data_IF_629508860478
#
_entry.id   IF_629508860478
#
_cell.length_a   1.000
_cell.length_b   1.000
_cell.length_c   1.000
_cell.angle_alpha   90.00
_cell.angle_beta   90.00
_cell.angle_gamma   90.00
#
_symmetry.space_group_name_H-M   'P 1'
#
loop_
_entity.id
_entity.type
_entity.pdbx_description
1 polymer ?
#
# COMPACT_ATOMS: atom_id res chain seq x y z
N UNK A 1 13.49 -79.74 -26.58
CA UNK A 1 12.72 -78.70 -26.72
C UNK A 1 11.64 -78.85 -26.53
N UNK A 2 11.00 -77.91 -25.43
CA UNK A 2 9.50 -77.90 -25.12
C UNK A 2 8.95 -77.21 -26.05
N UNK A 3 8.25 -76.96 -26.45
CA UNK A 3 7.34 -76.02 -27.10
C UNK A 3 6.34 -75.22 -26.41
N UNK A 4 6.37 -74.39 -25.65
CA UNK A 4 5.33 -73.68 -24.78
C UNK A 4 3.97 -73.68 -26.27
N UNK A 5 3.14 -74.21 -25.58
CA UNK A 5 1.70 -74.40 -26.14
C UNK A 5 1.37 -72.43 -26.72
N UNK A 6 0.72 -72.24 -27.54
CA UNK A 6 0.17 -71.08 -28.23
C UNK A 6 -1.07 -70.32 -26.90
N UNK A 7 -0.29 -69.18 -26.71
CA UNK A 7 -1.08 -68.85 -25.58
C UNK A 7 -2.76 -68.21 -26.01
N UNK A 8 -3.76 -68.96 -25.30
CA UNK A 8 -5.18 -68.38 -25.77
C UNK A 8 -5.62 -66.99 -26.09
N UNK A 9 -6.41 -67.19 -27.16
CA UNK A 9 -6.73 -65.62 -27.42
C UNK A 9 -7.07 -64.72 -25.85
N UNK A 10 -7.97 -65.12 -25.31
CA UNK A 10 -8.30 -64.44 -23.77
C UNK A 10 -7.44 -64.26 -23.66
N UNK A 11 -5.99 -65.03 -23.33
CA UNK A 11 -5.15 -64.73 -22.11
C UNK A 11 -4.51 -63.42 -23.04
N UNK A 12 -4.48 -63.21 -24.04
CA UNK A 12 -3.99 -61.86 -25.19
C UNK A 12 -4.88 -60.74 -24.91
N UNK A 13 -6.04 -60.91 -24.89
CA UNK A 13 -7.01 -59.57 -24.31
C UNK A 13 -6.62 -59.45 -22.91
N UNK A 14 -6.53 -60.00 -21.89
CA UNK A 14 -6.32 -59.81 -20.41
C UNK A 14 -4.98 -59.17 -20.68
N UNK A 15 -4.20 -59.69 -21.31
CA UNK A 15 -2.77 -58.67 -21.16
C UNK A 15 -2.58 -57.38 -21.69
N UNK A 16 -3.15 -57.18 -22.82
CA UNK A 16 -3.56 -55.97 -23.50
C UNK A 16 -4.38 -55.13 -22.22
N UNK A 17 -5.56 -55.53 -21.82
CA UNK A 17 -5.78 -54.55 -21.06
C UNK A 17 -5.64 -54.69 -19.78
N UNK A 18 -4.55 -55.27 -19.22
CA UNK A 18 -3.39 -54.88 -17.94
C UNK A 18 -3.05 -54.02 -18.12
N UNK A 19 -2.26 -54.20 -19.53
CA UNK A 19 -1.19 -52.92 -19.97
C UNK A 19 -1.59 -51.54 -19.76
N UNK A 20 -2.89 -51.38 -20.89
CA UNK A 20 -3.28 -50.11 -20.59
C UNK A 20 -3.99 -49.72 -19.16
N UNK A 21 -4.81 -50.40 -18.10
CA UNK A 21 -4.94 -50.26 -17.12
C UNK A 21 -3.19 -49.79 -16.30
N UNK A 22 -2.26 -50.37 -16.68
CA UNK A 22 -0.75 -50.16 -15.97
C UNK A 22 -0.49 -48.54 -16.79
N UNK A 23 -0.55 -48.14 -17.98
CA UNK A 23 0.03 -47.27 -18.25
C UNK A 23 -1.02 -45.83 -18.17
N UNK A 24 -2.43 -46.35 -17.51
CA UNK A 24 -3.20 -45.35 -17.47
C UNK A 24 -3.08 -45.16 -15.66
N UNK A 25 -3.01 -46.41 -14.89
CA UNK A 25 -2.53 -45.89 -13.72
C UNK A 25 -1.34 -45.12 -13.48
N UNK A 26 -0.40 -45.57 -14.25
CA UNK A 26 1.18 -44.35 -14.21
C UNK A 26 1.32 -43.02 -14.74
N UNK A 27 0.00 -42.73 -15.98
CA UNK A 27 -0.32 -41.30 -16.07
C UNK A 27 -0.99 -40.49 -15.25
N UNK A 28 -2.42 -41.12 -14.99
CA UNK A 28 -2.73 -40.66 -12.96
C UNK A 28 -1.94 -40.60 -12.42
N UNK A 29 -0.98 -41.16 -11.71
CA UNK A 29 0.12 -41.00 -10.74
C UNK A 29 1.46 -39.75 -11.08
N UNK A 30 1.34 -39.52 -12.43
CA UNK A 30 2.29 -38.71 -12.85
C UNK A 30 1.08 -37.34 -12.55
N UNK A 31 0.25 -37.33 -13.13
CA UNK A 31 -0.25 -36.17 -13.13
C UNK A 31 -0.79 -35.70 -11.67
N UNK A 32 -1.07 -36.48 -10.73
CA UNK A 32 -1.26 -36.28 -9.38
C UNK A 32 0.22 -35.67 -8.84
N UNK A 33 1.07 -36.35 -8.93
CA UNK A 33 2.43 -35.51 -8.31
C UNK A 33 3.18 -34.12 -9.22
N UNK A 34 2.55 -33.91 -10.15
CA UNK A 34 2.40 -32.65 -10.90
C UNK A 34 1.68 -31.61 -10.39
N UNK A 35 0.15 -31.81 -9.97
CA UNK A 35 -0.60 -31.46 -9.32
C UNK A 35 -0.16 -30.92 -7.88
N UNK A 36 0.36 -32.02 -7.10
CA UNK A 36 0.77 -31.68 -5.56
C UNK A 36 1.74 -31.09 -5.83
N UNK A 37 3.23 -30.52 -6.66
CA UNK A 37 3.88 -30.03 -6.87
C UNK A 37 3.58 -28.44 -7.00
N UNK A 38 2.57 -28.02 -8.21
CA UNK A 38 1.84 -26.94 -8.23
C UNK A 38 0.92 -26.12 -7.21
N UNK A 39 0.18 -27.42 -6.09
CA UNK A 39 -0.60 -26.83 -4.93
C UNK A 39 0.34 -26.32 -3.94
N UNK A 40 1.72 -26.97 -4.05
CA UNK A 40 2.51 -26.37 -2.76
C UNK A 40 3.36 -25.02 -3.15
N UNK A 41 3.35 -25.04 -4.39
CA UNK A 41 3.77 -23.79 -5.13
C UNK A 41 2.86 -22.68 -5.06
N UNK A 42 1.65 -22.88 -5.06
CA UNK A 42 0.45 -21.89 -4.66
C UNK A 42 0.05 -21.39 -3.39
N UNK A 43 0.65 -22.36 -2.52
CA UNK A 43 0.53 -22.53 -0.82
C UNK A 43 1.19 -21.52 -0.35
N UNK A 44 2.51 -21.55 -1.01
CA UNK A 44 3.67 -20.75 -0.37
C UNK A 44 3.56 -19.21 -0.82
N UNK A 45 3.01 -18.65 -1.87
CA UNK A 45 2.90 -17.55 -2.76
C UNK A 45 1.38 -17.11 -1.40
N UNK A 46 0.36 -18.11 -1.37
CA UNK A 46 -0.65 -17.55 -0.41
C UNK A 46 -0.29 -17.31 1.15
N UNK A 47 0.95 -17.95 1.64
CA UNK A 47 1.38 -17.44 3.14
C UNK A 47 2.13 -17.04 2.78
N UNK A 48 3.10 -16.13 1.93
CA UNK A 48 3.50 -15.16 1.41
C UNK A 48 2.67 -14.18 1.56
N UNK A 49 1.66 -13.54 0.78
CA UNK A 49 0.66 -12.68 0.82
C UNK A 49 0.01 -12.66 2.54
N UNK A 50 -0.44 -13.79 3.30
CA UNK A 50 -1.25 -13.45 4.88
C UNK A 50 0.03 -13.05 5.61
N UNK A 51 1.45 -13.44 5.20
CA UNK A 51 2.44 -12.98 6.18
C UNK A 51 2.74 -11.63 5.98
N UNK A 52 2.55 -11.07 5.32
CA UNK A 52 2.51 -9.05 5.02
C UNK A 52 1.87 -8.77 6.34
N UNK A 53 3.05 -8.19 6.97
CA UNK A 53 2.75 -6.97 8.03
C UNK A 53 2.17 -5.88 7.63
N UNK A 54 2.66 -5.09 6.70
CA UNK A 54 2.05 -3.63 6.20
C UNK A 54 1.84 -3.74 4.90
N UNK A 55 0.88 -2.46 4.19
CA UNK A 55 -0.09 -2.72 3.16
C UNK A 55 1.63 -2.39 1.77
N UNK A 56 2.61 -1.58 2.00
CA UNK A 56 3.50 -1.68 1.30
C UNK A 56 4.10 -3.15 1.20
N UNK A 57 4.19 -3.67 1.61
CA UNK A 57 5.10 -5.04 2.12
C UNK A 57 3.86 -5.55 1.06
N UNK A 58 2.60 -5.79 1.47
CA UNK A 58 1.72 -6.54 1.00
C UNK A 58 1.71 -6.32 -0.99
N UNK A 59 1.97 -4.93 -1.17
CA UNK A 59 2.07 -4.24 -2.57
C UNK A 59 3.11 -5.14 -3.47
N UNK A 60 4.54 -5.23 -2.28
CA UNK A 60 6.04 -5.29 -3.25
C UNK A 60 5.45 -7.17 -3.41
N UNK A 61 5.43 -7.69 -2.54
CA UNK A 61 4.98 -8.78 -2.15
C UNK A 61 4.34 -9.53 -3.61
N UNK A 62 3.00 -8.79 -4.00
CA UNK A 62 1.64 -8.86 -5.03
C UNK A 62 2.61 -8.50 -6.36
N UNK A 63 3.60 -7.82 -6.89
CA UNK A 63 4.71 -7.16 -7.40
C UNK A 63 6.30 -7.76 -7.81
N UNK A 64 6.36 -7.05 -7.24
CA UNK A 64 8.38 -7.85 -7.61
C UNK A 64 8.23 -9.48 -6.90
N UNK A 65 7.73 -9.88 -5.83
CA UNK A 65 8.03 -10.64 -4.88
C UNK A 65 7.53 -11.93 -6.27
N UNK A 66 5.93 -11.84 -6.67
CA UNK A 66 5.45 -11.82 -7.51
C UNK A 66 5.58 -12.87 -8.90
N UNK A 67 6.24 -11.57 -9.04
CA UNK A 67 7.09 -11.85 -10.38
C UNK A 67 8.36 -12.92 -11.06
N UNK A 68 8.91 -12.70 -9.44
CA UNK A 68 9.71 -13.85 -9.51
C UNK A 68 9.38 -15.35 -9.16
N UNK A 69 8.62 -15.10 -8.36
CA UNK A 69 7.79 -16.59 -7.75
C UNK A 69 7.14 -17.36 -9.06
N UNK A 70 6.60 -16.62 -9.91
CA UNK A 70 5.97 -17.21 -11.46
C UNK A 70 6.92 -17.32 -12.32
N UNK A 71 7.82 -16.88 -12.66
CA UNK A 71 8.89 -16.68 -13.14
C UNK A 71 8.27 -16.09 -14.54
N UNK A 72 8.36 -14.75 -14.65
CA UNK A 72 6.97 -14.24 -15.49
C UNK A 72 8.32 -12.71 -16.22
N UNK A 73 8.28 -12.75 -17.11
CA UNK A 73 8.51 -11.09 -17.36
C UNK A 73 8.34 -10.09 -17.31
N UNK A 74 6.82 -9.89 -16.59
CA UNK A 74 5.90 -8.53 -16.51
C UNK A 74 4.77 -9.16 -15.47
N UNK A 75 4.58 -7.95 -14.63
CA UNK A 75 3.72 -8.20 -13.23
C UNK A 75 3.23 -6.46 -13.57
N UNK A 76 1.90 -6.61 -13.24
CA UNK A 76 1.31 -5.48 -13.25
C UNK A 76 -0.19 -5.58 -11.95
N UNK A 77 -0.21 -4.60 -11.29
CA UNK A 77 -1.25 -4.60 -10.30
C UNK A 77 -1.91 -3.51 -10.53
N UNK A 78 -3.53 -3.42 -10.84
CA UNK A 78 -4.35 -2.62 -11.32
C UNK A 78 -4.85 -2.21 -10.07
N UNK A 79 -5.23 -1.22 -9.16
CA UNK A 79 -6.50 -1.17 -8.00
C UNK A 79 -7.21 -0.20 -8.18
N UNK A 80 -8.78 -0.61 -8.21
CA UNK A 80 -9.71 0.55 -7.99
C UNK A 80 -9.50 1.38 -6.79
N UNK A 81 -9.28 2.83 -6.98
CA UNK A 81 -9.34 3.55 -5.69
C UNK A 81 -9.78 4.84 -6.18
N UNK A 82 -11.10 4.69 -5.91
CA UNK A 82 -12.69 5.79 -6.34
C UNK A 82 -12.19 6.71 -5.17
N UNK A 83 -12.22 6.73 -4.07
CA UNK A 83 -12.23 7.31 -3.21
C UNK A 83 -10.35 7.69 -2.71
N UNK A 84 -9.77 7.59 -3.43
CA UNK A 84 -8.10 7.92 -3.45
C UNK A 84 -7.71 7.54 -1.87
N UNK A 85 -7.86 6.46 -1.42
CA UNK A 85 -7.74 5.77 -0.19
C UNK A 85 -6.54 5.26 0.18
N UNK A 86 -5.90 4.55 -1.09
CA UNK A 86 -4.83 3.65 -1.42
C UNK A 86 -3.44 4.46 -1.55
N UNK A 87 -3.93 5.69 -2.54
CA UNK A 87 -3.25 6.83 -2.39
C UNK A 87 -3.02 7.53 -2.08
N UNK A 88 -3.59 8.03 -0.71
CA UNK A 88 -3.05 8.87 0.49
C UNK A 88 -2.71 8.05 1.38
N UNK A 89 -3.06 6.92 1.84
CA UNK A 89 -2.23 5.74 2.58
C UNK A 89 -0.99 5.54 1.74
N UNK A 90 -0.50 5.60 0.90
CA UNK A 90 0.84 5.34 0.58
C UNK A 90 1.85 6.65 0.23
N UNK A 91 1.10 7.77 0.09
CA UNK A 91 1.64 9.58 0.39
C UNK A 91 1.74 9.63 1.78
N UNK A 92 1.33 9.54 2.63
CA UNK A 92 1.55 9.45 3.97
C UNK A 92 3.05 8.58 4.60
N UNK A 93 3.13 7.63 4.24
CA UNK A 93 4.30 6.87 4.30
C UNK A 93 5.87 6.99 4.10
N UNK A 94 6.54 7.28 4.84
CA UNK A 94 7.83 7.65 4.44
C UNK A 94 8.86 6.19 4.21
N UNK A 95 8.53 5.17 4.16
CA UNK A 95 8.77 4.09 3.89
C UNK A 95 8.78 2.94 2.79
N UNK A 96 8.23 3.94 1.83
CA UNK A 96 7.71 3.70 0.17
C UNK A 96 8.99 3.37 -0.61
N UNK A 97 9.49 2.37 -0.51
CA UNK A 97 10.68 1.67 -1.33
C UNK A 97 10.54 2.63 -2.88
N UNK A 98 11.57 3.10 -3.45
CA UNK A 98 11.65 4.00 -4.53
C UNK A 98 11.43 3.01 -5.52
N UNK A 99 10.29 2.50 -6.12
CA UNK A 99 10.61 1.03 -7.74
C UNK A 99 9.07 0.38 -7.18
N UNK A 100 8.52 -0.21 -5.45
CA UNK A 100 7.04 -0.26 -5.42
C UNK A 100 6.14 0.18 -6.29
N UNK A 101 6.13 1.11 -6.28
CA UNK A 101 5.12 1.50 -6.98
C UNK A 101 4.91 1.62 -8.35
N UNK A 102 6.20 1.15 -9.25
CA UNK A 102 6.60 1.26 -10.57
C UNK A 102 5.67 0.05 -11.39
N UNK A 103 4.98 -0.97 -10.76
CA UNK A 103 4.33 -2.19 -11.44
C UNK A 103 3.13 -1.91 -10.99
N UNK A 104 2.17 -0.89 -9.95
CA UNK A 104 1.00 -0.56 -9.65
C UNK A 104 0.80 0.57 -10.03
N UNK A 105 -0.92 0.63 -10.45
CA UNK A 105 -1.45 1.66 -11.30
C UNK A 105 -3.22 1.52 -9.93
N UNK A 106 -2.89 2.61 -9.96
CA UNK A 106 -4.45 3.13 -8.95
C UNK A 106 -5.30 3.84 -10.23
N UNK A 107 -6.18 3.48 -10.46
CA UNK A 107 -7.19 3.71 -11.06
C UNK A 107 -8.37 4.25 -10.45
N UNK A 108 -8.72 5.20 -10.27
CA UNK A 108 -10.62 5.99 -9.94
C UNK A 108 -11.67 5.51 -10.31
N UNK A 109 -11.51 5.33 -11.78
CA UNK A 109 -12.74 4.34 -12.53
C UNK A 109 -12.10 3.40 -12.98
N UNK A 110 -13.18 2.50 -13.51
CA UNK A 110 -13.23 1.07 -14.08
C UNK A 110 -13.19 1.21 -15.19
N UNK A 111 -13.73 2.43 -15.98
CA UNK A 111 -13.18 2.83 -17.43
C UNK A 111 -11.77 3.06 -18.29
N UNK A 112 -10.49 3.19 -16.67
CA UNK A 112 -9.29 3.38 -16.71
C UNK A 112 -8.82 1.59 -17.49
N UNK A 113 -9.68 0.80 -17.51
CA UNK A 113 -9.24 -0.35 -16.95
C UNK A 113 -9.85 -0.63 -19.03
N UNK A 114 -10.89 0.58 -19.72
CA UNK A 114 -11.03 0.81 -21.09
C UNK A 114 -12.73 -0.37 -20.84
N UNK A 115 -13.21 -0.22 -19.93
CA UNK A 115 -14.22 -1.25 -19.31
C UNK A 115 -14.04 -3.07 -19.79
N UNK A 116 -13.07 -3.10 -20.68
CA UNK A 116 -13.08 -4.60 -21.07
C UNK A 116 -13.17 -5.97 -20.49
N UNK A 117 -12.62 -5.56 -19.07
CA UNK A 117 -12.48 -6.51 -18.17
C UNK A 117 -13.63 -6.27 -16.96
N UNK A 118 -14.10 -5.64 -16.49
CA UNK A 118 -15.29 -5.07 -15.39
C UNK A 118 -16.04 -6.54 -15.55
N UNK A 119 -16.28 -7.68 -16.26
CA UNK A 119 -17.36 -8.55 -16.19
C UNK A 119 -16.52 -9.67 -16.06
N UNK A 120 -15.07 -9.50 -15.86
CA UNK A 120 -14.25 -11.02 -15.81
C UNK A 120 -14.61 -11.21 -14.37
N UNK A 121 -14.86 -12.48 -14.06
CA UNK A 121 -15.41 -13.26 -12.78
C UNK A 121 -13.92 -14.31 -12.24
N UNK A 122 -13.66 -14.59 -13.18
CA UNK A 122 -12.39 -15.35 -13.38
C UNK A 122 -11.48 -15.62 -13.96
N UNK A 123 -10.18 -15.96 -13.85
CA UNK A 123 -8.97 -15.52 -14.40
C UNK A 123 -8.77 -15.89 -15.31
N UNK A 124 -8.63 -14.97 -16.45
CA UNK A 124 -8.52 -15.51 -17.50
C UNK A 124 -6.88 -15.33 -18.71
N UNK A 125 -7.26 -16.55 -19.21
CA UNK A 125 -5.45 -16.63 -19.54
C UNK A 125 -5.57 -16.75 -21.85
N UNK A 126 -4.94 -16.09 -22.32
CA UNK A 126 -4.82 -16.63 -23.50
C UNK A 126 -3.46 -15.93 -24.24
N UNK A 127 -3.50 -15.64 -25.75
CA UNK A 127 -2.51 -15.20 -25.83
C UNK A 127 -2.55 -13.50 -25.78
N UNK A 128 -1.42 -13.01 -26.02
CA UNK A 128 -1.06 -11.33 -26.00
C UNK A 128 -1.73 -10.96 -26.88
N UNK A 129 -2.68 -9.62 -27.09
CA UNK A 129 -3.19 -8.53 -27.64
C UNK A 129 -2.57 -7.34 -27.37
N UNK A 130 -2.25 -6.65 -28.62
CA UNK A 130 -1.47 -5.39 -28.23
C UNK A 130 -2.29 -4.22 -27.88
N UNK A 131 -3.36 -4.05 -28.79
CA UNK A 131 -5.06 -3.22 -28.32
C UNK A 131 -5.32 -3.72 -27.01
N UNK A 132 -5.75 -4.66 -26.51
CA UNK A 132 -6.51 -4.82 -25.15
C UNK A 132 -5.03 -4.92 -23.63
N UNK A 133 -4.12 -5.53 -24.36
CA UNK A 133 -2.51 -5.74 -23.29
C UNK A 133 -1.44 -4.55 -22.99
N UNK A 134 -1.23 -3.56 -24.18
CA UNK A 134 -0.67 -2.98 -23.98
C UNK A 134 -0.99 -1.82 -22.87
N UNK A 135 -2.49 -1.14 -23.01
CA UNK A 135 -2.54 -0.62 -21.94
C UNK A 135 -2.33 -0.73 -20.34
N UNK A 136 -2.75 -2.55 -20.18
CA UNK A 136 -2.75 -2.69 -19.02
C UNK A 136 -0.91 -2.72 -18.63
N UNK A 137 0.05 -3.22 -19.04
CA UNK A 137 1.42 -3.38 -19.06
C UNK A 137 1.86 -2.01 -19.54
N UNK A 138 1.51 -1.29 -19.67
CA UNK A 138 2.01 0.33 -20.06
C UNK A 138 3.27 -0.30 -21.53
N UNK A 139 3.60 -1.41 -21.90
CA UNK A 139 4.55 -1.67 -23.45
C UNK A 139 4.25 -2.79 -23.59
N UNK A 140 4.84 -3.10 -24.86
CA UNK A 140 4.79 -4.67 -25.59
C UNK A 140 5.21 -5.49 -25.10
N UNK A 141 4.82 -6.62 -25.15
CA UNK A 141 5.57 -8.16 -24.37
C UNK A 141 5.62 -9.26 -25.34
N UNK A 142 4.58 -9.37 -25.76
CA UNK A 142 4.12 -10.26 -26.98
C UNK A 142 3.73 -11.62 -26.17
N UNK A 143 3.99 -12.77 -26.72
CA UNK A 143 3.89 -14.23 -25.70
C UNK A 143 2.00 -14.47 -25.32
N UNK A 144 2.35 -14.19 -24.07
CA UNK A 144 0.95 -14.62 -23.21
C UNK A 144 0.70 -14.11 -22.29
N UNK A 145 -0.40 -14.11 -21.46
CA UNK A 145 -1.14 -13.09 -20.64
C UNK A 145 -2.02 -13.84 -20.06
N UNK A 146 -1.96 -13.57 -18.22
CA UNK A 146 -3.22 -14.04 -17.18
C UNK A 146 -3.45 -12.96 -16.83
N UNK A 147 -4.74 -12.72 -16.70
CA UNK A 147 -5.37 -11.66 -15.68
C UNK A 147 -6.27 -12.22 -14.60
N UNK A 148 -5.77 -11.48 -13.69
CA UNK A 148 -6.70 -12.56 -12.63
C UNK A 148 -7.49 -11.13 -11.56
N UNK A 149 -8.92 -11.46 -11.99
CA UNK A 149 -9.68 -10.32 -11.08
C UNK A 149 -9.60 -10.56 -9.41
N UNK A 150 -9.55 -9.46 -8.94
CA UNK A 150 -8.74 -9.53 -7.48
C UNK A 150 -10.77 -9.04 -6.90
N UNK A 151 -11.51 -9.88 -6.74
CA UNK A 151 -12.77 -9.58 -6.18
C UNK A 151 -13.02 -10.22 -4.77
N UNK A 152 -14.03 -9.85 -4.29
CA UNK A 152 -14.27 -9.46 -2.74
C UNK A 152 -15.98 -9.30 -2.81
N UNK A 153 -16.91 -9.79 -1.71
CA UNK A 153 -18.25 -9.20 -1.57
C UNK A 153 -18.75 -7.83 -2.57
N UNK A 154 -17.84 -7.24 -2.01
CA UNK A 154 -17.97 -5.79 -2.47
C UNK A 154 -17.72 -5.59 -3.85
N UNK A 155 -17.35 -6.04 -4.36
CA UNK A 155 -17.53 -6.39 -5.97
C UNK A 155 -15.88 -6.30 -6.85
N UNK A 156 -15.57 -5.91 -7.59
CA UNK A 156 -14.18 -5.70 -7.91
C UNK A 156 -12.84 -4.89 -7.40
N UNK A 157 -12.69 -5.14 -6.83
CA UNK A 157 -11.10 -4.38 -6.32
C UNK A 157 -10.21 -4.02 -7.16
N UNK A 158 -9.51 -4.97 -8.66
CA UNK A 158 -8.42 -4.25 -9.08
C UNK A 158 -8.21 -6.04 -10.14
N UNK A 159 -7.30 -5.94 -10.69
CA UNK A 159 -6.10 -7.00 -11.17
C UNK A 159 -4.67 -7.47 -11.04
N UNK A 160 -4.73 -8.47 -10.61
CA UNK A 160 -3.25 -9.13 -11.06
C UNK A 160 -3.13 -9.63 -12.32
N UNK A 161 -2.39 -8.64 -13.04
CA UNK A 161 -1.98 -8.44 -14.93
C UNK A 161 -0.59 -9.75 -14.81
N UNK A 162 -0.26 -10.94 -15.01
CA UNK A 162 1.08 -11.55 -15.26
C UNK A 162 1.07 -11.58 -16.93
N UNK A 163 2.29 -11.16 -17.02
CA UNK A 163 2.61 -11.13 -18.56
C UNK A 163 3.97 -12.11 -19.16
N UNK A 164 4.17 -12.95 -20.18
CA UNK A 164 4.86 -13.59 -20.06
C UNK A 164 5.40 -13.81 -21.79
N UNK A 165 6.65 -13.99 -21.76
CA UNK A 165 7.34 -13.60 -23.45
C UNK A 165 7.23 -15.17 -24.42
N UNK A 166 6.90 -16.46 -23.43
CA UNK A 166 6.44 -17.48 -24.06
C UNK A 166 5.34 -17.52 -24.31
N UNK A 167 4.57 -17.67 -25.73
CA UNK A 167 3.53 -17.62 -26.27
C UNK A 167 2.64 -19.39 -25.56
N UNK A 168 2.80 -19.55 -24.85
CA UNK A 168 2.32 -21.11 -24.20
C UNK A 168 2.55 -21.26 -23.03
N UNK A 169 3.04 -20.28 -22.20
CA UNK A 169 3.02 -20.00 -20.99
C UNK A 169 1.65 -19.96 -20.25
N UNK A 170 0.56 -19.41 -21.01
CA UNK A 170 -0.63 -19.36 -20.58
C UNK A 170 -1.52 -19.53 -21.68
N UNK A 171 -2.51 -20.24 -21.59
CA UNK A 171 -3.20 -20.93 -22.73
C UNK A 171 -5.07 -21.08 -22.49
N UNK A 172 -5.75 -21.09 -23.12
CA UNK A 172 -7.27 -20.93 -22.73
C UNK A 172 -7.34 -22.02 -22.95
N UNK A 173 -7.74 -22.67 -21.91
CA UNK A 173 -8.14 -24.26 -21.36
C UNK A 173 -7.39 -24.51 -20.30
N UNK A 174 -6.31 -23.79 -19.94
CA UNK A 174 -5.19 -24.43 -18.77
C UNK A 174 -6.66 -24.29 -17.28
N UNK A 175 -6.49 -25.55 -16.59
CA UNK A 175 -7.34 -25.15 -15.40
C UNK A 175 -6.54 -23.56 -14.20
N UNK A 176 -7.57 -23.02 -14.06
CA UNK A 176 -7.51 -21.48 -13.10
C UNK A 176 -7.84 -21.57 -11.71
N UNK A 177 -8.28 -22.71 -11.38
CA UNK A 177 -8.86 -22.86 -9.96
C UNK A 177 -7.49 -22.00 -8.86
N UNK A 178 -6.39 -22.75 -9.32
CA UNK A 178 -5.49 -22.32 -8.20
C UNK A 178 -4.83 -20.83 -8.32
N UNK A 179 -5.33 -20.15 -9.65
CA UNK A 179 -5.15 -19.01 -9.94
C UNK A 179 -6.48 -17.98 -9.22
N UNK A 180 -7.14 -18.47 -9.48
CA UNK A 180 -8.46 -17.80 -9.14
C UNK A 180 -8.73 -17.96 -7.03
N UNK A 181 -8.31 -19.28 -6.53
CA UNK A 181 -7.72 -18.98 -5.53
C UNK A 181 -7.04 -17.90 -4.66
N UNK A 182 -5.66 -17.87 -5.27
CA UNK A 182 -4.65 -16.60 -5.07
C UNK A 182 -5.27 -15.34 -5.18
N UNK A 183 -5.68 -15.13 -6.30
CA UNK A 183 -6.49 -13.91 -6.53
C UNK A 183 -7.51 -13.53 -5.73
N UNK A 184 -8.49 -14.23 -5.15
CA UNK A 184 -9.29 -14.03 -3.94
C UNK A 184 -8.23 -13.81 -2.74
N UNK A 185 -7.46 -14.73 -2.67
CA UNK A 185 -6.56 -14.82 -0.62
C UNK A 185 -5.70 -13.47 -1.38
N UNK A 186 -5.56 -13.11 -2.59
CA UNK A 186 -4.87 -11.61 -2.51
C UNK A 186 -5.39 -10.05 -2.50
N UNK A 187 -6.98 -10.41 -3.14
CA UNK A 187 -8.13 -9.74 -2.68
C UNK A 187 -8.61 -9.70 -1.13
N UNK A 188 -8.48 -10.44 -0.45
CA UNK A 188 -8.43 -10.58 1.19
C UNK A 188 -7.48 -9.81 1.75
N UNK A 189 -6.36 -10.20 1.44
CA UNK A 189 -5.41 -9.37 2.22
C UNK A 189 -4.92 -7.95 2.02
N UNK A 190 -5.10 -7.57 0.49
CA UNK A 190 -5.22 -6.23 0.22
C UNK A 190 -6.25 -4.72 1.22
N UNK A 191 -7.32 -5.95 1.39
CA UNK A 191 -8.45 -4.99 1.70
C UNK A 191 -8.32 -5.13 3.43
N UNK A 192 -7.89 -5.86 4.31
CA UNK A 192 -6.91 -6.39 5.78
C UNK A 192 -5.91 -4.88 5.14
N UNK A 193 -4.85 -5.25 5.12
CA UNK A 193 -3.68 -4.50 4.63
C UNK A 193 -4.18 -2.61 4.74
N UNK A 194 -5.22 -2.38 3.79
CA UNK A 194 -6.13 -0.96 3.88
C UNK A 194 -6.44 -0.54 5.04
N UNK A 195 -7.40 -1.35 5.88
CA UNK A 195 -8.38 -1.54 6.79
C UNK A 195 -7.33 -1.25 8.10
N UNK A 196 -6.45 -2.03 8.10
CA UNK A 196 -5.03 -2.29 8.96
C UNK A 196 -4.70 -0.64 8.82
N UNK A 197 -4.05 -0.25 7.84
CA UNK A 197 -3.51 1.47 7.94
C UNK A 197 -4.18 2.24 7.99
N UNK A 198 -5.52 1.96 7.31
CA UNK A 198 -6.37 3.43 8.47
C UNK A 198 -6.60 3.38 9.82
N UNK A 199 -6.89 2.34 10.48
CA UNK A 199 -7.41 1.94 11.56
C UNK A 199 -5.98 2.63 12.32
N UNK A 200 -4.87 2.40 11.62
CA UNK A 200 -3.79 2.58 12.21
C UNK A 200 -3.22 4.32 12.21
N UNK A 201 -3.43 4.76 11.19
CA UNK A 201 -3.49 6.25 11.24
C UNK A 201 -4.36 6.99 11.78
N UNK A 202 -5.58 6.28 11.79
CA UNK A 202 -6.99 7.55 12.98
C UNK A 202 -6.60 6.91 14.15
N UNK A 203 -5.86 5.97 14.61
CA UNK A 203 -4.99 5.81 15.85
C UNK A 203 -3.77 6.80 16.26
N UNK A 204 -3.45 7.27 15.16
CA UNK A 204 -2.26 8.01 15.62
C UNK A 204 -2.36 9.77 14.92
N UNK A 205 -3.49 9.63 14.08
CA UNK A 205 -3.84 11.28 13.17
C UNK A 205 -4.71 12.14 14.14
N UNK A 206 -4.92 13.06 14.04
CA UNK A 206 -6.18 14.00 14.45
C UNK A 206 -7.52 14.12 13.30
N UNK A 207 -8.28 13.76 13.24
CA UNK A 207 -9.79 13.86 12.42
C UNK A 207 -9.66 15.32 11.65
N UNK A 208 -9.86 15.85 12.27
CA UNK A 208 -9.82 17.36 11.80
C UNK A 208 -8.71 17.98 11.38
N UNK A 209 -7.40 17.77 11.71
CA UNK A 209 -6.48 18.78 10.86
C UNK A 209 -5.37 17.96 10.47
N UNK A 210 -5.38 16.07 10.29
CA UNK A 210 -4.87 15.18 9.70
C UNK A 210 -2.98 15.03 10.36
N UNK A 211 -2.73 15.93 11.07
CA UNK A 211 -1.48 16.12 12.15
C UNK A 211 -1.83 14.90 13.18
N UNK A 212 -0.32 14.42 13.33
CA UNK A 212 -0.45 13.54 14.51
C UNK A 212 -1.36 14.15 15.32
N UNK A 213 -1.69 12.83 16.15
CA UNK A 213 -2.69 13.52 17.81
C UNK A 213 -1.49 13.35 18.66
N UNK A 214 -1.97 14.37 19.69
CA UNK A 214 -1.20 14.12 21.08
C UNK A 214 -0.75 12.56 21.85
N UNK A 215 -1.13 11.72 21.55
CA UNK A 215 -0.72 10.96 22.16
C UNK A 215 0.29 9.96 21.05
N UNK A 216 0.72 9.99 19.84
CA UNK A 216 1.62 9.69 18.82
C UNK A 216 2.80 10.42 19.23
N UNK A 217 2.69 12.09 19.48
CA UNK A 217 3.43 12.79 19.83
C UNK A 217 4.17 12.66 21.17
N UNK A 218 3.74 12.48 22.19
CA UNK A 218 4.39 12.10 23.21
C UNK A 218 5.08 10.77 23.16
N UNK A 219 4.79 9.60 22.74
CA UNK A 219 5.74 8.87 22.03
C UNK A 219 6.73 8.93 21.94
N UNK A 220 6.89 9.41 20.52
CA UNK A 220 7.64 10.68 19.05
C UNK A 220 8.76 10.83 19.85
N UNK A 221 8.57 11.83 21.17
CA UNK A 221 9.15 12.52 21.79
C UNK A 221 10.02 12.03 22.65
N UNK A 222 9.72 10.66 23.43
CA UNK A 222 10.08 10.02 24.21
C UNK A 222 11.05 9.08 23.50
N UNK A 223 11.22 8.50 22.40
CA UNK A 223 11.77 7.90 21.39
C UNK A 223 13.19 9.26 20.77
N UNK A 224 12.85 10.10 20.75
CA UNK A 224 13.65 11.15 20.24
C UNK A 224 14.72 12.13 21.14
N UNK A 225 14.56 11.91 22.21
CA UNK A 225 14.54 12.34 23.22
C UNK A 225 15.93 11.03 23.62
N UNK A 226 15.24 10.06 23.58
CA UNK A 226 16.43 8.78 23.49
C UNK A 226 17.28 8.73 23.29
N UNK A 227 17.06 9.00 21.65
CA UNK A 227 17.94 9.08 20.17
C UNK A 227 18.97 10.22 20.54
N UNK A 228 18.38 11.27 21.15
CA UNK A 228 19.24 12.36 20.61
C UNK A 228 20.11 12.65 22.03
N UNK A 229 19.99 11.92 23.02
CA UNK A 229 20.58 11.59 24.58
C UNK A 229 22.22 10.35 23.81
N UNK A 230 21.68 9.70 23.34
CA UNK A 230 22.52 8.67 22.70
C UNK A 230 23.65 8.89 21.53
N UNK A 231 22.80 9.40 20.86
CA UNK A 231 23.67 10.62 19.51
C UNK A 231 24.75 11.70 19.72
N UNK A 232 24.36 12.52 21.01
CA UNK A 232 24.40 13.74 21.74
C UNK A 232 23.90 15.06 20.38
N UNK A 233 23.17 14.48 20.15
CA UNK A 233 22.16 15.41 18.65
C UNK A 233 21.35 16.15 19.52
N UNK A 234 21.40 17.67 18.80
CA UNK A 234 20.01 19.06 19.43
C UNK A 234 19.02 18.07 18.59
N UNK A 235 17.59 18.55 20.01
CA UNK A 235 16.63 18.74 19.41
C UNK A 235 16.15 19.28 20.09
N UNK A 236 15.06 20.17 19.33
CA UNK A 236 14.04 20.99 19.65
C UNK A 236 11.86 20.68 20.08
N UNK A 237 11.48 21.37 20.12
CA UNK A 237 10.08 21.38 20.18
C UNK A 237 9.78 22.94 20.56
N UNK A 238 8.53 22.70 19.48
CA UNK A 238 7.80 24.06 19.59
C UNK A 238 6.61 24.13 19.45
N UNK A 239 5.47 24.92 20.89
CA UNK A 239 4.81 24.70 21.24
C UNK A 239 3.99 26.07 20.36
N UNK A 240 2.91 25.72 19.50
CA UNK A 240 2.26 26.99 18.87
C UNK A 240 0.47 26.99 19.67
N UNK A 241 0.42 28.24 19.51
CA UNK A 241 -1.23 28.61 19.88
C UNK A 241 -1.85 29.43 18.65
N UNK A 242 -3.30 29.17 18.62
CA UNK A 242 -3.91 29.79 17.63
C UNK A 242 -4.24 31.17 18.44
N UNK A 243 -4.13 32.54 18.54
CA UNK A 243 -4.48 33.34 18.95
C UNK A 243 -5.76 34.04 18.72
N UNK A 244 -6.53 34.37 20.46
CA UNK A 244 -7.89 34.75 19.99
C UNK A 244 -8.64 33.55 19.53
N UNK A 245 -8.85 32.29 19.31
CA UNK A 245 -9.49 31.27 18.65
C UNK A 245 -10.90 31.05 19.06
N UNK A 246 -11.03 31.32 20.58
CA UNK A 246 -12.14 31.36 21.15
C UNK A 246 -13.77 32.68 20.61
N UNK A 247 -12.19 33.43 20.09
CA UNK A 247 -13.21 34.78 19.37
C UNK A 247 -13.33 34.42 17.60
N UNK A 248 -12.58 33.47 17.49
CA UNK A 248 -13.25 33.22 15.94
C UNK A 248 -14.40 32.17 15.99
N UNK A 249 -14.64 31.43 16.58
CA UNK A 249 -15.95 30.56 17.37
C UNK A 249 -16.78 31.46 17.46
N UNK A 250 -16.66 31.89 18.18
CA UNK A 250 -17.86 33.48 18.66
C UNK A 250 -18.01 33.81 17.97
N UNK A 251 -17.65 34.70 17.21
CA UNK A 251 -17.86 35.58 15.70
C UNK A 251 -18.52 34.59 14.64
N UNK A 252 -17.85 33.54 14.26
CA UNK A 252 -18.29 32.62 12.85
C UNK A 252 -18.88 31.18 13.10
N UNK A 253 -19.01 31.01 14.44
CA UNK A 253 -19.37 29.47 14.55
C UNK A 253 -17.91 28.50 15.15
N UNK A 254 -18.20 27.45 15.16
CA UNK A 254 -17.72 26.18 15.23
C UNK A 254 -17.08 25.94 13.70
N UNK A 255 -17.72 25.46 12.71
CA UNK A 255 -17.31 24.72 11.55
C UNK A 255 -16.40 26.14 10.96
N UNK A 256 -16.18 27.10 10.87
CA UNK A 256 -15.39 28.13 10.55
C UNK A 256 -14.20 27.87 11.37
N UNK A 257 -14.18 27.84 13.28
CA UNK A 257 -13.16 27.70 13.24
C UNK A 257 -12.64 26.40 13.36
N UNK A 258 -13.03 24.97 13.08
CA UNK A 258 -12.82 23.72 12.38
C UNK A 258 -11.94 24.21 11.14
N UNK A 259 -12.66 24.82 10.28
CA UNK A 259 -11.62 25.24 8.69
C UNK A 259 -10.26 25.75 9.30
N UNK A 260 -10.40 27.22 10.08
CA UNK A 260 -9.17 27.79 10.52
C UNK A 260 -8.07 27.27 11.18
N UNK A 261 -8.32 25.83 11.95
CA UNK A 261 -7.68 25.43 12.73
C UNK A 261 -7.17 23.84 11.28
N UNK A 262 -7.69 23.61 10.74
CA UNK A 262 -7.37 22.90 9.39
C UNK A 262 -6.55 23.33 8.48
N UNK A 263 -7.02 24.88 8.14
CA UNK A 263 -5.91 25.91 7.28
C UNK A 263 -4.68 26.06 7.76
N UNK A 264 -4.03 26.30 9.60
CA UNK A 264 -3.38 26.18 9.83
C UNK A 264 -2.42 25.00 10.53
N UNK A 265 -3.09 23.57 10.47
CA UNK A 265 -2.42 22.63 10.44
C UNK A 265 -1.65 22.36 9.02
N UNK A 266 -1.91 22.80 7.95
CA UNK A 266 -0.95 22.71 6.67
C UNK A 266 -0.50 23.77 6.48
N UNK A 267 -0.57 25.01 6.70
CA UNK A 267 0.89 26.20 6.95
C UNK A 267 2.01 25.76 7.96
N UNK A 268 1.34 24.68 9.08
CA UNK A 268 2.29 24.57 9.82
C UNK A 268 3.27 23.51 8.98
N UNK A 269 2.95 21.91 8.66
CA UNK A 269 3.40 21.56 7.81
C UNK A 269 3.91 21.88 6.52
N UNK A 270 3.41 22.92 5.69
CA UNK A 270 4.64 22.96 4.82
C UNK A 270 5.53 23.70 5.07
N UNK A 271 6.01 23.94 6.70
CA UNK A 271 7.21 24.40 6.90
C UNK A 271 8.06 23.49 7.28
N UNK A 272 7.84 22.08 7.22
CA UNK A 272 8.58 21.06 7.90
C UNK A 272 9.43 20.20 6.60
N UNK A 273 10.17 19.43 7.16
CA UNK A 273 11.24 18.54 6.79
C UNK A 273 10.35 17.43 6.86
N UNK A 274 10.67 16.41 6.19
CA UNK A 274 9.91 14.86 6.54
C UNK A 274 10.89 14.04 7.49
N UNK A 275 12.05 14.89 8.34
CA UNK A 275 12.27 14.58 10.17
C UNK A 275 11.55 14.69 10.86
N UNK A 276 10.99 15.83 10.84
CA UNK A 276 10.19 16.63 11.78
C UNK A 276 8.37 16.32 11.68
N UNK A 277 8.02 16.52 12.75
CA UNK A 277 6.99 15.94 13.29
C UNK A 277 5.99 17.09 13.66
N UNK A 278 4.68 17.29 12.84
CA UNK A 278 3.83 18.03 13.48
C UNK A 278 2.46 17.21 13.93
N UNK A 279 2.00 17.60 15.35
CA UNK A 279 1.34 17.40 16.13
C UNK A 279 -0.14 18.44 16.58
N UNK A 280 -1.32 17.97 16.98
CA UNK A 280 -2.11 18.87 17.54
C UNK A 280 -2.96 18.66 18.66
N UNK A 281 -2.20 19.39 19.59
CA UNK A 281 -2.02 18.76 20.97
C UNK A 281 -3.19 18.91 21.78
N UNK A 282 -4.06 19.73 21.41
CA UNK A 282 -4.82 20.30 22.50
C UNK A 282 -6.56 20.75 21.24
N UNK A 283 -7.08 21.44 21.79
CA UNK A 283 -7.87 22.31 20.87
C UNK A 283 -7.80 22.81 20.22
N UNK A 284 -6.94 23.98 20.56
CA UNK A 284 -6.41 25.27 19.37
C UNK A 284 -4.81 25.28 19.46
N UNK A 285 -4.02 24.08 20.08
CA UNK A 285 -2.60 23.69 20.30
C UNK A 285 -1.88 22.93 19.70
N UNK A 286 -0.71 23.32 19.01
CA UNK A 286 -0.44 22.31 17.99
C UNK A 286 1.58 22.56 19.22
N UNK A 287 2.03 21.14 18.32
CA UNK A 287 3.60 21.13 18.65
C UNK A 287 4.23 20.46 17.88
N UNK A 288 5.51 20.72 17.32
CA UNK A 288 6.62 20.78 16.17
C UNK A 288 7.77 19.87 17.28
N UNK A 289 7.93 19.10 16.75
CA UNK A 289 9.10 17.93 17.34
C UNK A 289 10.24 17.93 16.21
N UNK A 290 11.41 18.67 16.48
CA UNK A 290 12.26 18.57 15.02
C UNK A 290 13.69 18.50 15.58
N UNK A 291 14.06 17.08 15.46
CA UNK A 291 14.92 16.05 15.54
C UNK A 291 15.91 16.98 15.08
N UNK A 292 17.30 16.70 15.44
CA UNK A 292 18.83 17.32 15.17
C UNK A 292 18.64 18.74 15.10
N UNK A 293 17.79 19.24 15.03
CA UNK A 293 17.64 20.70 15.24
C UNK A 293 18.14 21.72 16.47
N UNK A 294 18.98 22.56 16.54
CA UNK A 294 18.90 23.45 17.61
C UNK A 294 18.99 24.47 17.82
N UNK A 295 18.70 25.50 19.32
CA UNK A 295 17.52 26.42 19.70
C UNK A 295 17.45 27.59 18.83
N UNK A 296 18.61 28.20 18.21
CA UNK A 296 18.29 28.96 16.43
C UNK A 296 17.99 28.91 16.12
N UNK A 297 17.83 27.44 15.31
CA UNK A 297 17.50 26.82 13.94
C UNK A 297 15.64 26.88 14.37
N UNK A 298 15.44 26.45 15.67
CA UNK A 298 14.21 26.72 15.76
C UNK A 298 13.32 27.85 16.08
N UNK A 299 14.23 28.86 16.30
CA UNK A 299 13.28 29.67 16.60
C UNK A 299 13.43 30.68 15.47
N UNK A 300 14.31 30.31 14.52
CA UNK A 300 14.32 31.33 12.96
C UNK A 300 12.75 30.55 12.44
N UNK A 301 12.53 29.02 12.86
CA UNK A 301 11.20 28.41 12.17
C UNK A 301 10.14 28.99 12.86
N UNK A 302 10.22 29.19 13.97
CA UNK A 302 8.91 29.82 14.81
C UNK A 302 8.36 31.31 14.23
N UNK A 303 9.87 31.78 13.84
CA UNK A 303 9.42 33.32 13.53
C UNK A 303 8.79 33.01 11.91
N UNK A 304 9.20 32.39 11.01
CA UNK A 304 9.11 31.76 10.13
C UNK A 304 7.21 31.50 9.91
N UNK A 305 7.27 30.71 11.21
CA UNK A 305 5.60 30.17 11.05
C UNK A 305 4.57 31.35 11.26
N UNK A 306 5.18 32.11 12.48
CA UNK A 306 4.65 33.71 13.07
C UNK A 306 4.46 34.38 11.99
N UNK A 307 5.30 34.65 11.12
CA UNK A 307 5.32 35.86 9.75
C UNK A 307 4.14 35.18 8.60
N UNK A 308 4.10 33.63 8.41
CA UNK A 308 3.71 33.16 7.31
C UNK A 308 2.13 32.96 7.57
N UNK A 309 1.80 32.71 8.70
CA UNK A 309 0.22 32.72 9.05
C UNK A 309 -0.64 34.17 9.74
N UNK A 310 0.49 35.19 10.00
CA UNK A 310 -0.23 36.55 10.12
C UNK A 310 -0.34 37.07 8.57
N UNK A 311 0.76 36.52 7.35
CA UNK A 311 0.98 37.23 6.13
C UNK A 311 -0.32 36.55 5.23
N UNK A 312 -1.06 35.47 5.65
CA UNK A 312 -1.89 34.67 4.49
C UNK A 312 -3.16 34.74 5.47
N UNK A 313 -4.24 35.66 5.70
CA UNK A 313 -5.65 35.41 5.50
C UNK A 313 -6.31 34.12 5.47
N UNK A 314 -7.11 33.32 6.19
CA UNK A 314 -7.81 31.84 5.55
C UNK A 314 -8.85 32.66 5.44
N UNK A 315 -9.25 31.89 4.14
CA UNK A 315 -10.43 31.74 3.33
C UNK A 315 -11.21 30.80 3.99
N UNK A 316 -12.67 31.32 4.24
CA UNK A 316 -13.22 30.18 4.64
C UNK A 316 -14.72 29.90 3.87
N UNK A 317 -14.87 28.78 3.89
CA UNK A 317 -16.15 28.10 2.89
C UNK A 317 -17.12 29.12 2.28
N UNK A 318 -17.44 29.87 3.41
CA UNK A 318 -18.91 30.74 3.33
C UNK A 318 -17.77 31.91 2.45
N UNK A 319 -17.22 32.38 1.76
CA UNK A 319 -16.26 33.61 1.42
C UNK A 319 -15.55 34.27 2.11
N UNK A 320 -15.83 34.37 3.46
CA UNK A 320 -15.22 35.19 4.80
C UNK A 320 -13.83 34.83 4.91
N UNK A 321 -13.14 36.06 4.92
CA UNK A 321 -11.56 35.41 4.86
C UNK A 321 -11.46 35.99 6.42
N UNK A 322 -10.73 35.45 7.52
CA UNK A 322 -10.64 35.28 8.52
C UNK A 322 -8.83 35.75 8.83
N UNK A 323 -8.41 36.59 9.44
CA UNK A 323 -6.82 37.07 9.81
C UNK A 323 -6.49 36.03 11.06
N UNK A 324 -5.63 35.38 11.06
CA UNK A 324 -5.18 34.81 12.40
C UNK A 324 -3.82 34.97 12.45
N UNK A 325 -3.54 34.96 13.59
CA UNK A 325 -2.36 34.98 14.40
C UNK A 325 -1.72 33.44 15.31
N UNK A 326 -0.59 33.44 15.69
CA UNK A 326 0.29 32.45 16.30
C UNK A 326 1.51 32.17 17.64
N UNK A 327 1.02 32.48 18.63
CA UNK A 327 1.87 32.64 18.65
C UNK A 327 2.89 30.89 19.42
N UNK A 328 4.03 31.34 19.78
CA UNK A 328 5.41 29.70 19.46
C UNK A 328 5.85 29.65 20.70
N UNK A 329 5.94 28.98 21.42
CA UNK A 329 7.25 28.47 22.55
C UNK A 329 7.59 27.86 22.27
N UNK A 330 9.33 27.90 22.57
CA UNK A 330 10.46 27.26 21.77
C UNK A 330 10.97 26.55 22.54
N UNK A 331 11.32 25.04 22.84
CA UNK A 331 12.49 24.39 24.03
C UNK A 331 13.36 23.72 23.32
N UNK A 332 14.75 23.80 23.33
CA UNK A 332 15.19 23.02 23.14
C UNK A 332 15.94 22.06 24.10
N UNK A 333 16.87 20.82 23.67
CA UNK A 333 17.78 20.27 24.57
C UNK A 333 18.89 20.13 23.56
N UNK A 334 20.08 20.90 24.25
CA UNK A 334 21.67 20.83 23.32
C UNK A 334 21.98 18.72 23.64
N UNK A 335 22.70 18.85 22.48
CA UNK A 335 23.25 17.41 22.24
C UNK A 335 24.44 17.64 23.04
N UNK A 336 24.75 17.29 24.10
CA UNK A 336 25.88 16.98 25.05
C UNK A 336 27.09 17.73 24.47
N UNK A 337 27.49 19.55 24.75
CA UNK A 337 28.20 20.29 24.91
C UNK A 337 28.40 20.53 26.14
N UNK A 338 29.72 20.66 26.70
CA UNK A 338 29.88 21.02 28.04
C UNK A 338 29.99 23.36 27.66
N UNK A 339 28.43 22.98 28.16
CA UNK A 339 28.30 24.58 28.36
C UNK A 339 29.02 25.18 29.55
N UNK A 340 29.74 25.60 29.94
CA UNK A 340 30.78 25.97 31.21
C UNK A 340 29.61 27.30 31.13
N UNK A 341 29.27 28.01 32.49
CA UNK A 341 28.48 29.13 32.74
C UNK A 341 28.64 30.56 31.71
#
# INVERSE_FOLDING_TARGET
MQSQPPAKPHDLELRRELDRLRKRLHQLHIDAEHNQRVRARFQTRELALLGAGKLTELLDRLTTWMRHSFEVDAIRLLLLDPFLVIRDLLTDTPDTPEGTLRDIELCTDVSATQGRFVDLHEPWLGPWDEHRHRPLFGRRLGGSVALLPLRQAGGLTGFLCLGSRDPNRFQPGQATDFMAHLAGVAAVCLENAVNRERLRLAGITDALTGLYNRRHLQHRLEQEVTRARRYRQPLSCLFVDADHFKRINDTHGHAAGDQVLAALARKLQARLRSSDLAARYGGEEFALLLPQTGIRAAHRLARDICAAVAATPIALESGVTVAVTVSVGVAAMSGGGNGSP
#
